data_IF_108783863466
#
_entry.id   IF_108783863466
#
_cell.length_a   1.000
_cell.length_b   1.000
_cell.length_c   1.000
_cell.angle_alpha   90.00
_cell.angle_beta   90.00
_cell.angle_gamma   90.00
#
_symmetry.space_group_name_H-M   'P 1'
#
loop_
_entity.id
_entity.type
_entity.pdbx_description
1 polymer ?
#
# COMPACT_ATOMS: atom_id res chain seq x y z
N UNK A 1 54.69 -11.41 34.75
CA UNK A 1 53.74 -10.34 33.90
C UNK A 1 54.23 -9.92 32.15
N UNK A 2 55.18 -10.61 31.64
CA UNK A 2 55.33 -10.27 30.58
C UNK A 2 54.48 -11.10 29.28
N UNK A 3 53.79 -12.25 29.83
CA UNK A 3 52.16 -12.66 29.13
C UNK A 3 51.20 -11.86 29.22
N UNK A 4 50.71 -10.98 29.63
CA UNK A 4 49.70 -10.17 29.52
C UNK A 4 50.02 -8.96 28.62
N UNK A 5 51.22 -8.59 28.47
CA UNK A 5 51.88 -7.26 27.49
C UNK A 5 51.72 -8.21 26.03
N UNK A 6 52.24 -9.24 26.17
CA UNK A 6 51.75 -10.29 24.62
C UNK A 6 50.67 -10.72 24.55
N UNK A 7 49.64 -11.06 25.26
CA UNK A 7 48.56 -10.69 25.01
C UNK A 7 47.98 -10.07 24.31
N UNK A 8 47.89 -8.39 25.05
CA UNK A 8 47.29 -7.08 25.04
C UNK A 8 47.92 -6.96 23.50
N UNK A 9 48.99 -7.29 22.89
CA UNK A 9 49.61 -6.94 21.96
C UNK A 9 48.89 -8.00 20.33
N UNK A 10 48.73 -9.10 20.86
CA UNK A 10 48.38 -9.96 20.31
C UNK A 10 46.76 -9.71 19.71
N UNK A 11 46.00 -9.44 20.68
CA UNK A 11 44.82 -8.76 20.73
C UNK A 11 44.84 -7.33 19.86
N UNK A 12 45.34 -6.70 20.15
CA UNK A 12 45.69 -5.38 18.99
C UNK A 12 45.74 -5.51 17.79
N UNK A 13 46.94 -6.92 17.60
CA UNK A 13 47.37 -7.36 15.89
C UNK A 13 46.12 -7.73 15.22
N UNK A 14 44.95 -8.33 15.93
CA UNK A 14 44.23 -9.36 15.54
C UNK A 14 42.64 -8.59 15.60
N UNK A 15 42.42 -7.20 16.49
CA UNK A 15 40.90 -6.47 16.73
C UNK A 15 41.40 -5.74 15.26
N UNK A 16 42.41 -5.89 14.21
CA UNK A 16 42.27 -5.21 13.21
C UNK A 16 42.27 -6.29 12.06
N UNK A 17 40.53 -6.40 11.60
CA UNK A 17 40.44 -7.71 10.96
C UNK A 17 41.23 -7.27 9.49
N UNK A 18 41.99 -8.00 8.68
CA UNK A 18 43.29 -8.21 7.58
C UNK A 18 41.97 -7.65 6.44
N UNK A 19 42.24 -6.50 6.45
CA UNK A 19 42.16 -5.21 4.73
C UNK A 19 42.42 -6.23 3.85
N UNK A 20 41.26 -6.99 3.69
CA UNK A 20 40.87 -7.65 2.23
C UNK A 20 41.38 -7.02 1.08
N UNK A 21 42.08 -7.15 0.62
CA UNK A 21 42.48 -6.22 -0.65
C UNK A 21 41.32 -6.02 -2.07
N UNK A 22 39.88 -6.35 -1.84
CA UNK A 22 39.21 -6.66 -2.49
C UNK A 22 37.77 -6.46 -1.86
N UNK A 23 38.03 -5.39 -0.41
CA UNK A 23 37.05 -5.93 0.60
C UNK A 23 35.89 -4.45 0.11
N UNK A 24 36.34 -3.52 -0.65
CA UNK A 24 34.98 -2.30 -1.28
C UNK A 24 35.19 -2.90 -2.65
N UNK A 25 35.46 -3.58 -3.23
CA UNK A 25 35.10 -4.37 -4.25
C UNK A 25 33.58 -4.91 -4.18
N UNK A 26 33.91 -6.07 -2.81
CA UNK A 26 33.04 -6.48 -2.34
C UNK A 26 31.93 -6.28 -1.99
N UNK A 27 32.00 -5.26 -1.12
CA UNK A 27 31.17 -4.57 -0.18
C UNK A 27 30.11 -3.80 -0.89
N UNK A 28 30.71 -3.28 -2.38
CA UNK A 28 29.41 -2.56 -3.57
C UNK A 28 28.66 -3.44 -4.15
N UNK A 29 29.65 -5.05 -4.40
CA UNK A 29 28.48 -5.98 -5.22
C UNK A 29 27.64 -6.49 -4.02
N UNK A 30 27.68 -6.64 -3.15
CA UNK A 30 26.68 -6.83 -1.84
C UNK A 30 25.83 -6.09 -1.81
N UNK A 31 26.02 -4.71 -1.58
CA UNK A 31 25.16 -3.40 -1.72
C UNK A 31 24.20 -3.44 -2.99
N UNK A 32 24.58 -3.49 -4.30
CA UNK A 32 24.07 -3.28 -5.28
C UNK A 32 22.94 -4.97 -5.55
N UNK A 33 23.27 -6.00 -5.22
CA UNK A 33 21.96 -7.03 -4.96
C UNK A 33 21.33 -7.03 -3.97
N UNK A 34 21.58 -6.18 -2.60
CA UNK A 34 20.78 -6.35 -1.63
C UNK A 34 19.41 -5.05 -1.94
N UNK A 35 20.10 -4.07 -2.66
CA UNK A 35 19.60 -3.01 -3.27
C UNK A 35 18.31 -3.29 -3.95
N UNK A 36 19.02 -4.63 -4.95
CA UNK A 36 18.02 -5.36 -6.24
C UNK A 36 16.88 -5.79 -5.81
N UNK A 37 17.55 -6.69 -4.63
CA UNK A 37 16.60 -8.04 -3.81
C UNK A 37 15.06 -7.14 -3.12
N UNK A 38 15.79 -5.81 -2.23
CA UNK A 38 15.06 -5.08 -1.66
C UNK A 38 13.93 -4.36 -2.21
N UNK A 39 14.39 -3.73 -3.46
CA UNK A 39 13.50 -3.08 -4.18
C UNK A 39 12.21 -4.28 -4.78
N UNK A 40 12.96 -4.95 -5.58
CA UNK A 40 12.06 -6.32 -6.43
C UNK A 40 10.91 -6.59 -5.56
N UNK A 41 11.17 -6.81 -3.95
CA UNK A 41 10.35 -7.36 -2.89
C UNK A 41 9.42 -6.31 -2.77
N UNK A 42 10.01 -4.82 -2.26
CA UNK A 42 8.97 -3.91 -2.43
C UNK A 42 7.91 -3.23 -3.36
N UNK A 43 8.45 -3.67 -4.50
CA UNK A 43 7.34 -3.48 -5.33
C UNK A 43 6.59 -4.55 -6.06
N UNK A 44 6.69 -6.02 -5.71
CA UNK A 44 5.82 -7.29 -5.56
C UNK A 44 5.14 -7.12 -4.29
N UNK A 45 5.22 -6.58 -3.00
CA UNK A 45 4.17 -6.50 -1.95
C UNK A 45 3.22 -5.00 -2.74
N UNK A 46 3.89 -4.19 -2.80
CA UNK A 46 3.01 -2.76 -3.57
C UNK A 46 2.11 -3.45 -4.27
N UNK A 47 2.53 -4.10 -5.51
CA UNK A 47 1.52 -4.49 -6.94
C UNK A 47 0.70 -5.27 -6.67
N UNK A 48 0.95 -6.69 -5.34
CA UNK A 48 -0.05 -7.48 -4.61
C UNK A 48 -0.75 -6.81 -3.65
N UNK A 49 -0.69 -5.69 -3.05
CA UNK A 49 -1.18 -4.81 -2.89
C UNK A 49 -2.25 -4.22 -3.26
N UNK A 50 -1.96 -3.26 -4.25
CA UNK A 50 -2.84 -2.45 -5.06
C UNK A 50 -3.75 -3.55 -5.93
N UNK A 51 -3.41 -4.66 -6.49
CA UNK A 51 -4.33 -5.45 -6.79
C UNK A 51 -5.29 -6.46 -6.44
N UNK A 52 -4.83 -6.86 -5.29
CA UNK A 52 -5.98 -6.84 -3.80
C UNK A 52 -6.68 -6.33 -3.42
N UNK A 53 -6.24 -4.99 -3.36
CA UNK A 53 -7.43 -3.47 -3.28
C UNK A 53 -7.97 -3.75 -4.26
N UNK A 54 -7.86 -3.38 -5.54
CA UNK A 54 -8.64 -3.28 -6.42
C UNK A 54 -9.92 -4.65 -6.50
N UNK A 55 -9.78 -5.94 -6.87
CA UNK A 55 -9.80 -6.88 -6.64
C UNK A 55 -11.32 -6.56 -5.17
N UNK A 56 -10.92 -6.69 -3.94
CA UNK A 56 -11.52 -6.32 -2.90
C UNK A 56 -12.59 -5.41 -3.15
N UNK A 57 -12.48 -3.99 -3.38
CA UNK A 57 -13.15 -3.10 -3.42
C UNK A 57 -14.12 -3.12 -4.54
N UNK A 58 -14.13 -4.12 -5.98
CA UNK A 58 -14.44 -4.52 -6.84
C UNK A 58 -15.81 -5.16 -6.51
N UNK A 59 -15.31 -6.53 -5.57
CA UNK A 59 -16.07 -7.52 -5.01
C UNK A 59 -17.11 -6.51 -4.13
N UNK A 60 -16.70 -5.66 -3.05
CA UNK A 60 -17.52 -4.83 -2.38
C UNK A 60 -18.95 -4.09 -3.02
N UNK A 61 -17.99 -3.62 -4.03
CA UNK A 61 -19.44 -2.62 -5.06
C UNK A 61 -20.38 -3.91 -5.75
N UNK A 62 -19.98 -4.74 -5.84
CA UNK A 62 -20.70 -5.74 -7.24
C UNK A 62 -21.22 -6.57 -5.80
N UNK A 63 -21.11 -6.72 -4.63
CA UNK A 63 -22.37 -7.13 -3.51
C UNK A 63 -23.10 -6.40 -3.22
N UNK A 64 -23.23 -5.15 -3.09
CA UNK A 64 -24.09 -4.32 -2.80
C UNK A 64 -24.84 -3.76 -4.14
N UNK A 65 -24.64 -3.62 -5.36
CA UNK A 65 -25.40 -3.87 -6.36
C UNK A 65 -26.41 -4.74 -6.47
N UNK A 66 -25.77 -5.93 -6.56
CA UNK A 66 -27.11 -7.87 -6.81
C UNK A 66 -27.74 -7.35 -5.42
N UNK A 67 -27.54 -7.26 -4.37
CA UNK A 67 -28.23 -7.11 -2.99
C UNK A 67 -29.78 -6.26 -3.33
N UNK A 68 -29.03 -4.58 -4.06
CA UNK A 68 -29.75 -4.37 -4.37
C UNK A 68 -30.66 -4.22 -5.37
N UNK A 69 -30.24 -5.18 -6.21
CA UNK A 69 -31.38 -5.00 -7.73
C UNK A 69 -32.21 -6.09 -7.22
N UNK A 70 -31.64 -7.37 -6.19
CA UNK A 70 -32.78 -7.86 -5.80
C UNK A 70 -33.72 -7.63 -4.92
N UNK A 71 -33.38 -6.59 -4.04
CA UNK A 71 -34.68 -5.86 -3.76
C UNK A 71 -35.06 -4.73 -4.25
N UNK A 72 -34.52 -3.99 -5.06
CA UNK A 72 -35.09 -3.48 -5.88
C UNK A 72 -36.96 -3.55 -6.56
N UNK A 73 -36.23 -5.07 -7.13
CA UNK A 73 -37.70 -5.66 -7.59
C UNK A 73 -38.44 -5.59 -7.08
N UNK A 74 -38.26 -6.12 -5.89
CA UNK A 74 -39.48 -6.07 -4.48
C UNK A 74 -40.00 -5.00 -4.14
N UNK A 75 -38.69 -4.15 -4.13
CA UNK A 75 -39.05 -2.38 -3.48
C UNK A 75 -39.59 -1.51 -4.48
N UNK A 76 -39.56 -1.73 -5.90
CA UNK A 76 -40.27 -1.12 -6.85
C UNK A 76 -41.98 -0.72 -6.45
N UNK A 77 -42.40 -2.05 -6.15
CA UNK A 77 -43.85 -2.08 -5.98
C UNK A 77 -44.43 -1.34 -4.63
N UNK A 78 -43.62 -1.15 -4.05
CA UNK A 78 -43.43 -0.70 -2.99
C UNK A 78 -43.20 0.77 -2.07
N UNK A 79 -42.61 1.40 -2.82
CA UNK A 79 -41.75 2.43 -3.17
C UNK A 79 -42.74 3.80 -4.07
N UNK A 80 -43.31 2.48 -5.37
CA UNK A 80 -44.26 3.57 -6.17
C UNK A 80 -45.57 3.77 -5.06
N UNK A 81 -46.00 3.25 -4.19
CA UNK A 81 -46.84 3.73 -3.38
C UNK A 81 -46.77 4.35 -2.36
N UNK A 82 -45.35 4.46 -1.66
CA UNK A 82 -44.78 5.56 -0.63
C UNK A 82 -44.03 6.65 -0.75
N UNK A 83 -43.42 6.49 -2.33
CA UNK A 83 -42.65 8.12 -2.79
C UNK A 83 -44.29 9.15 -2.91
N UNK A 84 -45.16 8.88 -3.37
CA UNK A 84 -46.36 9.87 -3.27
C UNK A 84 -46.63 10.90 -2.04
N UNK A 85 -45.56 10.51 -0.59
CA UNK A 85 -46.19 11.19 0.95
C UNK A 85 -45.17 11.67 1.37
N UNK A 86 -44.28 11.60 1.00
CA UNK A 86 -42.85 12.34 1.19
C UNK A 86 -41.93 12.99 0.82
N UNK A 87 -41.89 13.94 0.13
CA UNK A 87 -41.39 14.72 -0.83
C UNK A 87 -41.18 16.17 -0.37
N UNK A 88 -40.21 16.15 1.21
CA UNK A 88 -38.92 17.64 0.12
C UNK A 88 -38.17 17.18 1.18
N UNK A 89 -37.82 16.82 2.21
CA UNK A 89 -36.39 16.48 3.24
C UNK A 89 -35.67 15.85 3.60
N UNK A 90 -35.56 14.91 2.72
CA UNK A 90 -34.24 14.03 2.64
C UNK A 90 -33.83 14.21 1.50
N UNK A 91 -33.69 14.91 0.58
CA UNK A 91 -32.66 14.81 -0.92
C UNK A 91 -31.26 15.36 -0.58
N UNK A 92 -30.89 16.04 0.69
CA UNK A 92 -30.23 17.03 0.47
C UNK A 92 -28.69 16.09 0.91
N UNK A 93 -29.60 14.77 2.66
CA UNK A 93 -28.18 14.10 2.99
C UNK A 93 -28.42 12.81 2.70
N UNK A 94 -29.25 12.09 1.75
CA UNK A 94 -29.17 11.06 0.73
C UNK A 94 -28.59 11.09 -0.47
N UNK A 95 -28.01 12.48 -1.20
CA UNK A 95 -26.77 12.63 -2.18
C UNK A 95 -25.87 12.81 -1.57
N UNK A 96 -25.14 12.32 -0.83
CA UNK A 96 -24.33 12.20 0.15
C UNK A 96 -23.66 11.01 0.43
N UNK A 97 -24.36 10.54 0.95
CA UNK A 97 -24.01 9.13 1.00
C UNK A 97 -24.33 7.74 0.28
N UNK A 98 -26.17 8.28 -0.61
CA UNK A 98 -26.40 7.45 -1.58
C UNK A 98 -25.64 7.54 -3.00
N UNK A 99 -25.09 8.63 -2.96
CA UNK A 99 -24.39 9.12 -4.71
C UNK A 99 -22.75 8.09 -4.74
N UNK A 100 -22.50 7.45 -6.20
CA UNK A 100 -21.10 7.57 -6.38
C UNK A 100 -20.27 8.06 -5.99
N UNK A 101 -20.64 9.70 -5.63
CA UNK A 101 -19.84 10.54 -5.46
C UNK A 101 -18.77 10.30 -4.10
N UNK A 102 -19.09 9.51 -2.90
CA UNK A 102 -17.79 8.76 -2.03
C UNK A 102 -17.15 7.74 -2.85
N UNK A 103 -17.60 7.01 -3.65
CA UNK A 103 -16.43 6.21 -4.35
C UNK A 103 -15.78 7.04 -5.20
N UNK A 104 -16.19 7.75 -6.24
CA UNK A 104 -15.25 9.16 -6.72
C UNK A 104 -14.33 9.50 -5.85
N UNK A 105 -14.75 9.75 -4.73
CA UNK A 105 -13.90 10.76 -3.78
C UNK A 105 -12.72 9.83 -2.98
N UNK A 106 -13.27 8.29 -2.74
CA UNK A 106 -12.00 7.70 -2.32
C UNK A 106 -11.07 7.30 -3.28
N UNK A 107 -11.79 7.23 -4.83
CA UNK A 107 -10.73 7.04 -5.79
C UNK A 107 -9.87 7.77 -6.44
N UNK A 108 -10.32 9.35 -6.12
CA UNK A 108 -9.35 10.73 -6.00
C UNK A 108 -8.13 10.47 -5.19
N UNK A 109 -8.83 10.38 -4.02
CA UNK A 109 -7.59 10.26 -2.80
C UNK A 109 -6.60 9.08 -2.98
N UNK A 110 -7.28 8.02 -3.40
CA UNK A 110 -6.58 6.83 -3.89
C UNK A 110 -5.49 7.30 -5.25
N UNK A 111 -5.97 7.63 -6.21
CA UNK A 111 -4.63 8.08 -7.34
C UNK A 111 -3.80 9.37 -6.88
N UNK A 112 -4.39 10.38 -5.76
CA UNK A 112 -3.41 10.92 -5.08
C UNK A 112 -2.59 10.55 -4.69
N UNK A 113 -2.55 9.79 -3.71
CA UNK A 113 -1.70 9.06 -2.95
C UNK A 113 -0.29 8.15 -3.55
N UNK A 114 -1.26 7.17 -4.85
CA UNK A 114 -0.59 6.76 -5.77
C UNK A 114 0.52 7.01 -6.92
N UNK A 115 -0.20 8.81 -6.78
CA UNK A 115 0.80 9.76 -7.26
C UNK A 115 2.12 10.75 -6.44
N UNK A 116 1.64 10.33 -5.07
CA UNK A 116 2.96 10.94 -4.39
C UNK A 116 3.60 9.72 -4.20
N UNK A 117 3.28 8.74 -4.07
CA UNK A 117 4.24 7.17 -3.90
C UNK A 117 4.89 7.54 -4.88
N UNK A 118 4.74 7.48 -6.51
CA UNK A 118 5.41 7.60 -7.68
C UNK A 118 6.37 9.12 -7.16
N UNK A 119 6.46 9.65 -7.04
CA UNK A 119 7.02 11.09 -6.72
C UNK A 119 8.07 11.01 -6.07
N UNK A 120 7.72 10.11 -4.89
CA UNK A 120 8.71 9.78 -4.02
C UNK A 120 9.55 8.99 -4.12
N UNK A 121 9.46 8.01 -5.15
CA UNK A 121 10.02 6.91 -5.84
C UNK A 121 11.36 7.23 -6.73
N UNK A 122 10.26 8.28 -7.55
CA UNK A 122 11.69 9.36 -8.52
C UNK A 122 12.93 9.88 -7.60
N UNK A 123 12.35 10.43 -6.08
CA UNK A 123 13.54 11.21 -5.24
C UNK A 123 14.27 10.24 -4.86
N UNK A 124 13.76 9.31 -4.52
CA UNK A 124 14.66 7.98 -4.29
C UNK A 124 15.78 7.46 -5.17
N UNK A 125 15.39 7.27 -6.28
CA UNK A 125 16.29 6.70 -7.62
C UNK A 125 17.39 7.67 -8.12
#
# INVERSE_FOLDING_TARGET
MAEVEFERRLERFFAEGPELPDADGFAERVERRLDRGWNTRRWLIGAAGVCGGVIGASQLIVSNVYQRVESAESSVRLLSTGLSEMKPRAEWLSSLSAGGGVVWIAVGLAVLMMGFVLTRVIEEI
#
